data_IF_272104649753
#
_entry.id   IF_272104649753
#
_cell.length_a   1.000
_cell.length_b   1.000
_cell.length_c   1.000
_cell.angle_alpha   90.00
_cell.angle_beta   90.00
_cell.angle_gamma   90.00
#
_symmetry.space_group_name_H-M   'P 1'
#
loop_
_entity.id
_entity.type
_entity.pdbx_description
1 polymer ?
#
# COMPACT_ATOMS: atom_id res chain seq x y z
N UNK A 1 14.61 -9.73 14.44
CA UNK A 1 14.25 -9.11 13.49
C UNK A 1 14.15 -9.96 12.17
N UNK A 2 14.87 -11.35 11.52
CA UNK A 2 14.81 -11.77 10.86
C UNK A 2 13.95 -13.07 11.36
N UNK A 3 13.67 -13.36 12.88
CA UNK A 3 12.60 -14.35 13.29
C UNK A 3 11.33 -14.28 12.76
N UNK A 4 10.83 -12.43 13.11
CA UNK A 4 9.22 -12.56 12.97
C UNK A 4 8.76 -12.73 11.37
N UNK A 5 9.49 -12.27 10.27
CA UNK A 5 8.25 -13.21 9.25
C UNK A 5 8.17 -14.50 9.13
N UNK A 6 9.36 -15.36 10.00
CA UNK A 6 8.80 -16.99 10.32
C UNK A 6 7.62 -17.35 11.42
N UNK A 7 7.50 -16.07 12.37
CA UNK A 7 6.69 -16.34 13.11
C UNK A 7 4.92 -15.61 12.71
N UNK A 8 5.15 -14.81 11.94
CA UNK A 8 4.05 -14.33 11.33
C UNK A 8 2.90 -14.79 10.04
N UNK A 9 3.55 -15.53 9.36
CA UNK A 9 3.18 -16.70 8.84
C UNK A 9 2.33 -17.91 9.37
N UNK A 10 1.49 -18.35 9.82
CA UNK A 10 1.06 -19.47 10.45
C UNK A 10 1.64 -20.97 9.98
N UNK A 11 1.59 -21.78 10.57
CA UNK A 11 2.28 -23.01 10.47
C UNK A 11 1.75 -23.90 9.61
N UNK A 12 0.77 -23.37 9.19
CA UNK A 12 -0.72 -24.14 7.96
C UNK A 12 -0.21 -24.08 6.82
N UNK A 13 0.82 -23.45 6.18
CA UNK A 13 1.27 -23.56 5.06
C UNK A 13 2.98 -24.05 5.12
N UNK A 14 3.33 -24.54 3.90
CA UNK A 14 4.78 -25.05 4.28
C UNK A 14 5.40 -23.92 4.16
N UNK A 15 7.06 -24.22 4.49
CA UNK A 15 7.93 -23.02 4.00
C UNK A 15 8.05 -22.19 3.16
N UNK A 16 7.60 -21.06 2.95
CA UNK A 16 7.54 -19.85 2.00
C UNK A 16 8.80 -19.84 0.90
N UNK A 17 7.98 -20.10 -0.69
CA UNK A 17 9.04 -20.96 -1.64
C UNK A 17 10.08 -19.31 -2.28
N UNK A 18 11.28 -19.75 -1.99
CA UNK A 18 12.25 -19.14 -2.62
C UNK A 18 12.91 -18.21 -1.04
N UNK A 19 12.21 -18.27 -0.11
CA UNK A 19 12.48 -17.48 1.46
C UNK A 19 14.00 -17.61 1.63
N UNK A 20 14.83 -16.58 1.60
CA UNK A 20 16.08 -17.01 1.61
C UNK A 20 16.61 -15.66 3.20
N UNK A 21 16.31 -16.48 4.53
CA UNK A 21 17.41 -16.04 5.34
C UNK A 21 18.45 -14.89 6.19
N UNK A 22 19.22 -15.45 4.92
CA UNK A 22 20.34 -14.62 4.67
C UNK A 22 20.56 -13.33 4.15
N UNK A 23 19.37 -13.05 3.49
CA UNK A 23 19.13 -11.82 2.78
C UNK A 23 17.93 -11.19 3.02
N UNK A 24 16.76 -11.54 3.77
CA UNK A 24 15.67 -10.87 3.96
C UNK A 24 14.70 -10.74 2.61
N UNK A 25 14.97 -11.33 1.80
CA UNK A 25 14.61 -11.02 0.35
C UNK A 25 13.82 -12.21 -0.10
N UNK A 26 12.91 -12.60 -0.34
CA UNK A 26 12.34 -13.88 -1.67
C UNK A 26 12.23 -13.27 -2.90
N UNK A 27 12.67 -13.69 -3.62
CA UNK A 27 12.82 -13.95 -5.23
C UNK A 27 11.82 -15.20 -5.59
N UNK A 28 10.96 -15.18 -5.82
CA UNK A 28 10.74 -15.49 -7.07
C UNK A 28 11.39 -15.94 -9.14
N UNK A 29 11.69 -14.26 -8.79
CA UNK A 29 12.83 -14.54 -10.06
C UNK A 29 13.69 -14.86 -10.37
N UNK A 30 14.04 -16.03 -11.20
CA UNK A 30 15.00 -16.34 -11.80
C UNK A 30 15.70 -15.52 -13.29
N UNK A 31 17.09 -15.79 -14.06
CA UNK A 31 16.96 -15.57 -15.13
C UNK A 31 16.73 -16.36 -16.41
N UNK A 32 16.78 -17.52 -15.48
CA UNK A 32 16.03 -18.98 -16.25
C UNK A 32 13.98 -18.92 -16.09
N UNK A 33 13.64 -18.53 -17.06
CA UNK A 33 11.95 -18.62 -16.82
C UNK A 33 11.51 -19.65 -16.26
N UNK A 34 11.75 -20.87 -16.18
CA UNK A 34 11.68 -22.19 -16.06
C UNK A 34 11.72 -22.35 -14.69
N UNK A 35 12.68 -21.15 -13.96
CA UNK A 35 12.76 -21.15 -12.69
C UNK A 35 12.02 -20.11 -12.06
N UNK A 36 11.45 -19.64 -12.30
CA UNK A 36 11.09 -18.32 -12.05
C UNK A 36 9.05 -18.71 -11.84
N UNK A 37 8.19 -17.77 -10.96
CA UNK A 37 6.82 -17.87 -11.11
C UNK A 37 6.08 -18.09 -12.67
N UNK A 38 5.28 -18.79 -12.88
CA UNK A 38 4.78 -19.02 -14.10
C UNK A 38 3.16 -17.76 -14.70
N UNK A 39 3.04 -17.02 -13.72
CA UNK A 39 2.32 -16.14 -13.99
C UNK A 39 2.43 -14.97 -13.42
N UNK A 40 2.09 -13.82 -14.09
CA UNK A 40 2.16 -12.80 -14.06
C UNK A 40 1.17 -12.74 -12.59
N UNK A 41 1.37 -12.14 -11.78
CA UNK A 41 0.93 -11.54 -10.62
C UNK A 41 -0.18 -10.81 -10.77
N UNK A 42 0.27 -9.79 -11.40
CA UNK A 42 -1.38 -8.71 -11.84
C UNK A 42 -2.17 -8.95 -12.89
N UNK A 43 -1.50 -9.54 -14.29
CA UNK A 43 -2.82 -9.53 -15.18
C UNK A 43 -3.38 -11.22 -15.27
N UNK A 44 -2.36 -12.83 -14.43
CA UNK A 44 -2.39 -13.92 -14.85
C UNK A 44 -2.24 -14.13 -15.63
N UNK A 45 -1.42 -13.46 -16.63
CA UNK A 45 -0.67 -13.63 -17.49
C UNK A 45 0.51 -15.07 -17.67
N UNK A 46 0.37 -15.85 -18.35
CA UNK A 46 2.00 -16.66 -18.74
C UNK A 46 3.17 -15.75 -18.44
N UNK A 47 4.02 -16.01 -17.93
CA UNK A 47 5.39 -15.05 -18.08
C UNK A 47 6.81 -16.33 -17.61
N UNK A 48 6.37 -17.23 -17.36
CA UNK A 48 7.59 -18.45 -16.96
C UNK A 48 7.47 -18.82 -18.31
N UNK A 49 8.53 -19.98 -17.88
CA UNK A 49 8.67 -21.53 -19.31
C UNK A 49 7.34 -21.03 -20.23
N UNK A 50 7.95 -20.99 -21.52
CA UNK A 50 6.81 -21.23 -22.48
C UNK A 50 6.32 -20.25 -22.57
N UNK A 51 6.20 -19.15 -22.32
CA UNK A 51 5.95 -17.92 -22.32
C UNK A 51 6.32 -16.87 -23.88
N UNK A 52 5.30 -16.81 -24.61
CA UNK A 52 5.95 -15.35 -25.59
C UNK A 52 5.77 -13.82 -25.42
N UNK A 53 5.31 -13.59 -23.86
CA UNK A 53 4.84 -12.29 -23.69
C UNK A 53 6.50 -11.57 -22.80
N UNK A 54 6.82 -10.52 -23.29
CA UNK A 54 7.90 -9.97 -22.52
C UNK A 54 7.86 -9.47 -20.85
N UNK A 55 8.78 -10.10 -20.48
CA UNK A 55 8.78 -10.14 -19.07
C UNK A 55 10.23 -9.36 -18.31
N UNK A 56 9.81 -9.02 -16.94
CA UNK A 56 11.38 -8.98 -16.87
C UNK A 56 11.23 -8.88 -14.74
N UNK A 57 11.84 -8.62 -14.38
CA UNK A 57 12.23 -8.59 -12.76
C UNK A 57 11.58 -7.40 -12.42
N UNK A 58 10.34 -7.32 -11.36
CA UNK A 58 9.73 -6.65 -10.46
C UNK A 58 9.62 -6.94 -9.21
N UNK A 59 9.63 -5.74 -8.30
CA UNK A 59 9.85 -5.42 -7.15
C UNK A 59 8.16 -4.91 -6.59
N UNK A 60 8.08 -6.10 -5.44
CA UNK A 60 6.49 -5.81 -5.11
C UNK A 60 6.53 -4.36 -4.50
N UNK A 61 7.61 -3.73 -3.90
CA UNK A 61 7.72 -2.25 -3.36
C UNK A 61 8.85 -1.80 -3.99
N UNK A 62 8.94 -0.97 -5.18
CA UNK A 62 9.76 -0.36 -5.63
C UNK A 62 10.79 0.38 -4.86
N UNK A 63 11.94 0.74 -5.14
CA UNK A 63 12.82 1.44 -4.41
C UNK A 63 12.49 2.99 -5.24
N UNK A 64 12.23 3.45 -6.05
CA UNK A 64 11.57 4.85 -6.28
C UNK A 64 10.22 5.05 -5.02
N UNK A 65 9.79 4.16 -4.82
CA UNK A 65 8.61 4.28 -3.70
C UNK A 65 8.75 5.06 -2.49
N UNK A 66 9.49 4.80 -2.13
CA UNK A 66 10.28 5.04 -0.82
C UNK A 66 11.29 5.77 -1.00
N UNK A 67 11.98 6.53 0.27
CA UNK A 67 13.06 7.66 -0.01
C UNK A 67 14.66 6.84 -0.06
N UNK A 68 15.60 7.24 -1.04
CA UNK A 68 16.61 6.88 -1.24
C UNK A 68 17.19 6.40 0.02
N UNK A 69 18.21 4.98 -0.61
CA UNK A 69 18.98 4.27 0.61
C UNK A 69 17.88 4.00 1.93
N UNK A 70 16.50 3.82 2.17
CA UNK A 70 15.78 3.11 2.77
C UNK A 70 16.27 1.56 2.69
N UNK A 71 16.53 1.04 1.60
CA UNK A 71 16.83 -0.29 1.46
C UNK A 71 17.99 -0.62 1.84
N UNK A 72 19.17 0.01 2.91
CA UNK A 72 20.19 -0.04 2.76
C UNK A 72 20.21 -1.74 3.95
N UNK A 73 19.42 -1.74 4.91
CA UNK A 73 19.45 -2.50 5.76
C UNK A 73 19.57 -4.30 4.55
N UNK A 74 20.81 -4.96 5.04
CA UNK A 74 20.42 -5.97 4.35
C UNK A 74 19.32 -7.32 4.34
N UNK A 75 18.34 -7.05 5.51
CA UNK A 75 17.45 -7.82 5.94
C UNK A 75 16.27 -7.07 5.63
N UNK A 76 16.08 -6.04 5.09
CA UNK A 76 15.06 -5.44 4.76
C UNK A 76 14.47 -6.10 3.62
N UNK A 77 13.37 -6.72 4.19
CA UNK A 77 12.02 -7.24 3.08
C UNK A 77 12.44 -6.79 1.71
N UNK A 78 12.15 -7.43 1.02
CA UNK A 78 11.94 -7.54 -0.40
C UNK A 78 11.31 -8.87 -1.37
N UNK A 79 10.27 -8.53 -2.16
CA UNK A 79 9.58 -9.46 -2.77
C UNK A 79 10.20 -9.31 -4.17
N UNK A 80 10.74 -9.77 -5.06
CA UNK A 80 11.34 -10.24 -6.47
C UNK A 80 10.67 -11.27 -7.33
N UNK A 81 10.30 -11.35 -7.99
CA UNK A 81 8.84 -11.94 -8.77
C UNK A 81 9.65 -11.79 -10.05
N UNK A 82 8.84 -12.43 -11.04
CA UNK A 82 8.76 -11.91 -12.82
C UNK A 82 7.34 -11.24 -13.22
N UNK A 83 6.97 -9.92 -13.83
CA UNK A 83 5.68 -9.44 -14.41
C UNK A 83 6.27 -9.74 -15.67
N UNK A 84 4.81 -9.17 -16.73
CA UNK A 84 5.13 -8.99 -17.79
C UNK A 84 4.98 -7.31 -17.76
N UNK A 85 6.13 -6.70 -18.79
CA UNK A 85 6.64 -5.39 -18.76
C UNK A 85 5.47 -4.44 -19.30
N UNK A 86 4.32 -4.75 -20.05
CA UNK A 86 3.30 -4.15 -19.39
C UNK A 86 2.78 -3.50 -18.40
N UNK A 87 2.38 -4.91 -17.60
CA UNK A 87 1.92 -4.13 -15.79
C UNK A 87 2.89 -3.84 -15.03
N UNK A 88 4.69 -4.27 -15.38
CA UNK A 88 5.45 -3.73 -14.58
C UNK A 88 5.79 -2.01 -14.52
N UNK A 89 5.41 -1.62 -15.88
CA UNK A 89 5.37 -0.18 -16.40
C UNK A 89 4.22 0.79 -16.05
N UNK A 90 2.78 0.07 -16.18
CA UNK A 90 1.65 0.42 -15.50
C UNK A 90 1.83 0.48 -13.83
N UNK A 91 2.66 -0.22 -13.09
CA UNK A 91 2.32 0.23 -11.86
C UNK A 91 3.53 1.02 -11.48
N UNK A 92 5.12 0.85 -12.15
CA UNK A 92 6.19 1.53 -11.71
C UNK A 92 5.50 3.30 -12.81
N UNK A 93 4.85 3.44 -13.13
CA UNK A 93 4.11 4.91 -13.35
C UNK A 93 3.38 5.47 -12.23
N UNK A 94 2.63 4.38 -11.77
CA UNK A 94 1.81 4.56 -10.54
C UNK A 94 2.20 4.59 -9.43
N UNK A 95 3.90 4.05 -8.98
CA UNK A 95 4.55 4.14 -7.65
C UNK A 95 5.20 5.68 -8.00
N UNK A 96 5.22 5.95 -9.32
CA UNK A 96 5.80 7.21 -9.01
C UNK A 96 5.41 8.68 -8.54
N UNK A 97 3.76 8.53 -9.54
CA UNK A 97 2.73 9.38 -9.04
C UNK A 97 2.51 9.16 -7.34
N UNK A 98 2.37 8.26 -6.99
CA UNK A 98 2.00 8.33 -5.65
C UNK A 98 2.96 8.41 -4.44
N UNK A 99 4.47 8.26 -4.92
CA UNK A 99 5.91 8.26 -4.10
C UNK A 99 5.98 9.78 -4.57
N UNK A 100 5.84 10.87 -5.26
CA UNK A 100 5.97 12.07 -5.40
C UNK A 100 5.28 12.80 -4.12
N UNK A 101 3.82 12.28 -4.59
CA UNK A 101 3.16 13.13 -3.14
C UNK A 101 2.90 13.04 -2.00
N UNK A 102 3.02 11.47 -1.89
CA UNK A 102 3.61 10.95 -0.52
C UNK A 102 4.49 11.20 0.10
N UNK A 103 5.62 11.65 -0.90
CA UNK A 103 7.32 12.23 -0.11
C UNK A 103 6.26 13.37 0.05
N UNK A 104 6.41 14.23 -0.34
CA UNK A 104 5.74 16.00 -0.11
C UNK A 104 5.49 16.19 1.30
N UNK A 105 4.03 14.97 1.62
CA UNK A 105 3.58 15.03 2.63
C UNK A 105 4.14 14.49 3.70
N UNK A 106 5.39 13.36 3.75
CA UNK A 106 5.83 12.63 4.46
C UNK A 106 6.67 13.78 6.07
N UNK A 107 6.44 13.25 6.88
CA UNK A 107 6.36 14.00 8.13
C UNK A 107 8.54 13.76 8.07
N UNK A 108 8.80 13.06 7.77
CA UNK A 108 10.31 12.41 7.89
C UNK A 108 11.05 13.77 6.97
N UNK A 109 10.34 14.62 6.00
CA UNK A 109 10.84 15.69 5.42
C UNK A 109 11.68 16.64 6.72
N UNK A 110 10.76 16.31 7.44
CA UNK A 110 11.43 17.70 8.30
C UNK A 110 12.91 16.66 9.25
N UNK A 111 12.90 15.71 9.45
CA UNK A 111 13.46 14.83 10.15
C UNK A 111 14.90 14.57 9.80
N UNK A 112 14.77 14.15 8.23
CA UNK A 112 15.78 13.31 7.46
C UNK A 112 16.01 14.38 6.29
N UNK A 113 17.04 15.38 6.14
CA UNK A 113 17.32 15.95 4.42
C UNK A 113 17.35 15.32 2.94
N UNK A 114 17.55 13.78 3.38
CA UNK A 114 17.82 13.03 2.60
C UNK A 114 16.37 13.00 1.90
N UNK A 115 15.18 12.41 2.54
CA UNK A 115 13.47 12.67 2.13
C UNK A 115 13.29 13.89 1.97
N UNK A 116 13.36 15.13 2.48
CA UNK A 116 13.46 16.39 1.68
C UNK A 116 13.97 16.51 0.38
N UNK A 117 15.02 16.59 0.55
CA UNK A 117 15.94 16.05 -0.91
C UNK A 117 15.19 15.59 -2.40
N UNK A 118 14.56 14.23 -1.44
CA UNK A 118 13.97 13.23 -2.50
C UNK A 118 13.04 13.51 -2.95
N UNK A 119 11.88 14.44 -1.96
CA UNK A 119 10.45 14.99 -2.23
C UNK A 119 10.83 16.18 -3.00
N UNK A 120 11.47 17.33 -2.92
CA UNK A 120 12.02 18.43 -3.68
C UNK A 120 11.95 17.80 -5.17
N UNK A 121 12.88 16.90 -5.47
CA UNK A 121 13.50 16.41 -6.88
C UNK A 121 12.06 15.66 -7.36
N UNK A 122 11.58 14.77 -6.44
CA UNK A 122 9.67 14.36 -7.13
C UNK A 122 8.95 15.07 -7.60
N UNK A 123 8.71 16.30 -6.28
CA UNK A 123 8.38 17.47 -6.85
C UNK A 123 8.65 18.37 -8.39
N UNK A 124 9.91 18.40 -8.32
CA UNK A 124 9.95 18.90 -9.79
C UNK A 124 9.77 18.14 -11.13
N UNK A 125 10.12 16.88 -10.77
CA UNK A 125 10.42 15.97 -11.82
C UNK A 125 9.53 15.17 -12.14
N UNK A 126 8.60 14.74 -11.12
CA UNK A 126 7.08 13.87 -11.74
C UNK A 126 6.02 14.82 -11.80
N UNK A 127 5.32 14.22 -13.21
CA UNK A 127 3.60 14.97 -13.04
C UNK A 127 2.35 13.92 -12.97
N UNK A 128 1.45 14.71 -13.10
CA UNK A 128 0.52 14.12 -13.14
C UNK A 128 -0.52 14.02 -14.53
N UNK A 129 -0.87 13.42 -14.94
CA UNK A 129 -1.16 13.36 -16.42
C UNK A 129 -2.95 13.75 -16.70
N UNK A 130 -3.49 14.27 -15.29
CA UNK A 130 -4.52 15.34 -15.46
C UNK A 130 -4.02 16.86 -15.56
N UNK A 131 -3.15 16.99 -15.36
CA UNK A 131 -2.26 18.45 -15.05
C UNK A 131 -0.74 18.40 -16.02
N UNK A 132 -0.79 18.09 -17.58
CA UNK A 132 0.25 17.84 -18.79
C UNK A 132 1.08 19.13 -18.81
N UNK A 133 2.67 18.66 -18.95
CA UNK A 133 3.27 20.15 -18.50
C UNK A 133 3.75 20.43 -16.88
N UNK A 134 3.20 20.42 -16.36
CA UNK A 134 2.80 20.83 -14.82
C UNK A 134 3.46 19.63 -14.16
N UNK A 135 4.97 19.85 -13.25
CA UNK A 135 5.26 19.06 -12.17
C UNK A 135 4.51 18.97 -10.98
N UNK A 136 4.83 18.05 -10.32
CA UNK A 136 3.54 17.85 -9.12
C UNK A 136 3.58 19.17 -7.90
N UNK A 137 4.71 19.35 -7.72
CA UNK A 137 5.25 20.13 -6.88
C UNK A 137 4.43 21.94 -7.46
N UNK A 138 4.64 22.36 -8.16
CA UNK A 138 3.80 23.52 -9.22
C UNK A 138 2.37 23.62 -9.36
N UNK A 139 1.44 22.17 -9.26
CA UNK A 139 0.35 21.73 -9.12
C UNK A 139 -0.15 22.49 -7.66
N UNK A 140 -1.18 23.64 -7.97
CA UNK A 140 -1.86 24.17 -6.88
C UNK A 140 -3.80 23.97 -7.59
N UNK A 141 -4.77 23.24 -6.82
CA UNK A 141 -5.94 23.31 -6.85
C UNK A 141 -6.89 24.47 -6.15
N UNK A 142 -7.34 25.64 -6.87
CA UNK A 142 -8.01 26.57 -6.17
C UNK A 142 -9.27 25.67 -6.38
N UNK A 143 -10.33 26.42 -5.23
CA UNK A 143 -11.90 26.34 -4.86
C UNK A 143 -12.04 27.08 -4.41
N UNK A 144 -12.97 27.73 -5.28
CA UNK A 144 -14.07 29.12 -4.72
C UNK A 144 -15.12 28.39 -3.77
N UNK A 145 -15.12 29.15 -2.17
CA UNK A 145 -16.26 29.16 -1.44
C UNK A 145 -16.82 30.04 -1.18
N UNK A 146 -18.36 30.25 -1.71
CA UNK A 146 -19.00 31.17 -1.46
C UNK A 146 -19.78 31.13 -0.48
N UNK A 147 -19.54 32.10 0.92
CA UNK A 147 -20.30 32.33 2.33
C UNK A 147 -21.71 33.08 2.24
N UNK A 148 -23.13 32.35 1.92
CA UNK A 148 -23.36 33.51 1.79
C UNK A 148 -23.98 34.56 1.09
N UNK A 149 -23.62 34.45 -0.44
CA UNK A 149 -23.41 35.21 -1.46
C UNK A 149 -22.80 36.92 -1.48
N UNK A 150 -22.32 36.87 0.13
CA UNK A 150 -21.68 38.01 0.20
C UNK A 150 -19.96 38.14 0.15
N UNK A 151 -19.62 36.38 0.55
CA UNK A 151 -18.22 36.67 1.18
C UNK A 151 -17.11 35.63 -0.45
N UNK A 152 -16.75 35.82 -0.69
CA UNK A 152 -15.97 34.66 -1.46
C UNK A 152 -14.57 34.50 -1.02
N UNK A 153 -14.42 33.29 -0.59
CA UNK A 153 -12.71 32.91 -0.27
C UNK A 153 -12.53 31.99 -1.45
N UNK A 154 -11.22 32.18 -1.90
CA UNK A 154 -10.30 31.17 -3.08
C UNK A 154 -9.17 30.10 -2.06
N UNK A 155 -9.71 29.22 -1.84
CA UNK A 155 -8.82 27.71 -1.27
C UNK A 155 -7.88 27.55 -2.30
N UNK A 156 -6.47 27.53 -1.88
CA UNK A 156 -5.57 26.71 -2.65
C UNK A 156 -4.56 25.54 -2.24
N UNK A 157 -5.14 24.48 -2.25
CA UNK A 157 -5.01 23.39 -1.72
C UNK A 157 -3.47 22.90 -2.65
N UNK A 158 -2.55 22.00 -1.86
CA UNK A 158 -1.66 21.50 -2.69
C UNK A 158 -1.64 20.38 -3.37
N UNK A 159 -1.43 19.71 -4.43
CA UNK A 159 -1.64 18.52 -5.38
C UNK A 159 -2.64 17.62 -4.51
N UNK A 160 -3.29 17.04 -5.23
CA UNK A 160 -4.14 15.75 -4.67
C UNK A 160 -3.92 14.78 -5.16
N UNK A 161 -3.46 13.63 -4.65
CA UNK A 161 -3.30 12.04 -5.41
C UNK A 161 -4.84 11.50 -6.54
N UNK A 162 -4.37 10.86 -6.63
CA UNK A 162 -5.51 10.06 -7.68
C UNK A 162 -6.02 8.61 -7.41
N UNK A 163 -7.13 8.81 -6.82
CA UNK A 163 -7.78 7.90 -5.87
C UNK A 163 -7.84 6.58 -6.74
N UNK A 164 -7.67 6.64 -8.33
CA UNK A 164 -7.53 5.18 -9.18
C UNK A 164 -6.00 4.78 -9.17
N UNK A 165 -5.36 5.98 -9.50
CA UNK A 165 -3.72 5.40 -9.31
C UNK A 165 -3.38 4.49 -7.45
N UNK A 166 -3.88 5.17 -6.58
CA UNK A 166 -4.13 4.65 -4.95
C UNK A 166 -4.41 3.15 -4.84
N UNK A 167 -5.93 3.46 -5.26
CA UNK A 167 -6.60 1.68 -5.41
C UNK A 167 -5.75 1.08 -6.73
N UNK A 168 -5.33 1.03 -7.52
CA UNK A 168 -4.33 0.50 -8.26
C UNK A 168 -2.96 0.01 -7.61
N UNK A 169 -2.03 0.96 -6.85
CA UNK A 169 -1.30 0.48 -6.27
C UNK A 169 -1.40 -0.67 -4.90
N UNK A 170 -1.92 -0.11 -4.31
CA UNK A 170 -2.68 -0.96 -3.22
C UNK A 170 -3.10 -2.69 -3.63
N UNK A 171 -3.73 -2.41 -4.93
CA UNK A 171 -4.44 -3.69 -4.91
C UNK A 171 -3.10 -4.35 -6.04
N UNK A 172 -2.30 -4.30 -6.45
CA UNK A 172 -0.85 -4.55 -6.88
C UNK A 172 0.10 -5.30 -6.12
N UNK A 173 0.05 -4.36 -4.82
CA UNK A 173 1.03 -4.43 -3.82
C UNK A 173 0.23 -5.66 -2.56
N UNK A 174 -1.35 -5.99 -2.10
CA UNK A 174 -1.75 -6.74 -1.50
C UNK A 174 -1.81 -7.60 -2.21
N UNK A 175 -1.92 -7.55 -3.88
CA UNK A 175 -1.66 -9.40 -4.48
C UNK A 175 -0.37 -9.79 -4.56
N UNK A 176 0.11 -8.75 -4.42
CA UNK A 176 1.63 -9.26 -4.43
C UNK A 176 2.63 -10.61 -3.12
N UNK A 177 1.42 -9.67 -1.95
CA UNK A 177 1.84 -10.71 -0.67
C UNK A 177 0.43 -11.28 -0.35
N UNK A 178 -0.39 -11.33 -0.80
CA UNK A 178 -1.43 -12.81 -0.81
C UNK A 178 -0.79 -13.43 -2.14
N UNK A 179 -0.44 -13.53 -3.16
CA UNK A 179 0.44 -14.46 -3.64
C UNK A 179 1.89 -14.99 -2.85
N UNK A 180 2.36 -14.27 -2.41
CA UNK A 180 3.85 -15.07 -1.58
C UNK A 180 3.10 -15.41 -0.05
N UNK A 181 2.32 -15.30 0.89
CA UNK A 181 1.43 -15.71 1.60
C UNK A 181 0.71 -17.58 1.20
N UNK A 182 0.07 -17.90 -0.07
CA UNK A 182 -1.21 -18.33 -0.19
C UNK A 182 -0.67 -19.49 -1.40
N UNK A 183 0.49 -19.16 -2.26
CA UNK A 183 1.36 -20.31 -3.22
C UNK A 183 2.17 -20.82 -2.79
N UNK A 184 1.83 -22.31 -2.93
CA UNK A 184 2.77 -23.34 -2.85
C UNK A 184 3.86 -23.20 -3.58
N UNK A 185 3.99 -23.53 -4.57
CA UNK A 185 5.03 -23.53 -6.16
C UNK A 185 4.34 -22.40 -6.95
N UNK A 186 5.50 -21.57 -6.90
CA UNK A 186 4.89 -20.36 -7.96
C UNK A 186 5.32 -20.63 -9.42
N UNK A 187 5.68 -21.54 -9.98
CA UNK A 187 6.55 -22.05 -11.01
C UNK A 187 5.28 -23.30 -11.47
N UNK A 188 4.05 -23.54 -11.02
CA UNK A 188 3.29 -24.56 -11.25
C UNK A 188 1.83 -23.39 -11.45
N UNK A 189 1.38 -23.95 -12.75
CA UNK A 189 -0.61 -23.23 -12.71
C UNK A 189 -0.74 -23.03 -11.21
N UNK A 190 -1.31 -24.36 -10.97
CA UNK A 190 -1.94 -24.86 -9.82
C UNK A 190 -1.27 -25.09 -8.28
N UNK A 191 0.10 -24.10 -8.67
CA UNK A 191 1.04 -23.86 -7.11
C UNK A 191 0.76 -22.54 -7.26
N UNK A 192 0.35 -21.63 -7.85
CA UNK A 192 0.42 -20.41 -7.58
C UNK A 192 -0.95 -20.06 -7.55
N UNK A 193 -1.49 -18.72 -6.24
CA UNK A 193 -2.47 -18.50 -6.46
C UNK A 193 -2.01 -16.39 -6.49
N UNK A 194 -3.62 -16.13 -7.22
CA UNK A 194 -3.93 -15.13 -7.08
C UNK A 194 -4.92 -14.46 -6.59
N UNK A 195 -5.36 -12.91 -6.44
CA UNK A 195 -6.34 -12.82 -5.38
C UNK A 195 -7.53 -12.13 -6.78
N UNK A 196 -8.46 -12.63 -7.08
CA UNK A 196 -9.61 -12.28 -7.94
C UNK A 196 -10.00 -10.77 -7.83
N UNK A 197 -9.93 -9.94 -8.79
CA UNK A 197 -9.85 -8.29 -8.26
C UNK A 197 -11.45 -8.39 -7.99
N UNK A 198 -12.36 -8.90 -8.22
CA UNK A 198 -13.82 -9.08 -7.23
C UNK A 198 -13.42 -8.98 -5.89
N UNK A 199 -12.53 -9.92 -5.32
CA UNK A 199 -12.45 -9.80 -3.64
C UNK A 199 -11.52 -8.62 -3.23
N UNK A 200 -11.14 -7.64 -3.69
CA UNK A 200 -10.15 -6.87 -3.83
C UNK A 200 -10.85 -5.40 -2.85
N UNK A 201 -11.41 -5.50 -1.79
CA UNK A 201 -11.45 -4.28 -1.36
C UNK A 201 -11.07 -3.18 -0.91
N UNK A 202 -11.10 -1.43 -1.11
CA UNK A 202 -10.70 -0.76 -0.21
C UNK A 202 -11.75 -0.02 0.04
N UNK A 203 -11.29 -0.07 1.65
CA UNK A 203 -12.26 1.00 2.62
C UNK A 203 -12.15 2.60 2.33
N UNK A 204 -10.21 3.17 2.54
CA UNK A 204 -10.01 4.49 2.75
C UNK A 204 -8.59 4.70 2.26
N UNK A 205 -8.27 5.81 2.22
CA UNK A 205 -6.88 6.37 2.43
C UNK A 205 -6.60 7.84 4.00
N UNK A 206 -6.03 7.28 4.37
CA UNK A 206 -5.52 8.54 5.27
C UNK A 206 -4.33 9.05 5.51
N UNK A 207 -4.63 10.25 5.12
CA UNK A 207 -2.77 11.12 5.38
C UNK A 207 -2.58 11.03 6.82
N UNK A 208 -1.18 11.86 6.91
CA UNK A 208 -0.71 11.52 8.28
C UNK A 208 -1.88 12.68 9.40
N UNK A 209 -1.48 13.33 9.10
CA UNK A 209 -3.05 14.35 9.97
C UNK A 209 -4.33 14.00 10.57
N UNK A 210 -4.36 13.28 9.88
CA UNK A 210 -5.83 12.18 10.14
C UNK A 210 -5.74 10.92 10.56
N UNK A 211 -4.80 10.43 11.26
CA UNK A 211 -4.58 8.99 11.24
C UNK A 211 -5.18 8.63 12.77
N UNK A 212 -5.75 9.81 13.16
CA UNK A 212 -6.68 9.67 14.59
C UNK A 212 -7.92 9.71 14.31
N UNK A 213 -8.19 9.55 12.61
CA UNK A 213 -9.56 9.27 12.17
C UNK A 213 -10.42 7.81 13.10
N UNK A 214 -11.75 8.51 13.72
CA UNK A 214 -12.55 7.41 14.19
C UNK A 214 -12.84 6.22 13.39
N UNK A 215 -13.04 6.23 11.94
CA UNK A 215 -13.25 5.10 11.18
C UNK A 215 -11.54 4.12 11.78
N UNK A 216 -10.67 4.74 11.32
CA UNK A 216 -9.22 4.26 11.15
C UNK A 216 -8.97 3.30 12.84
N UNK A 217 -9.71 4.19 13.85
CA UNK A 217 -8.94 3.78 15.14
C UNK A 217 -9.68 2.67 15.16
N UNK A 218 -11.05 2.26 15.01
CA UNK A 218 -12.07 1.33 15.32
C UNK A 218 -11.49 0.45 14.47
N UNK A 219 -11.32 0.28 13.06
CA UNK A 219 -10.99 -0.46 12.53
C UNK A 219 -9.72 -1.28 13.04
N UNK A 220 -8.85 -0.50 13.26
CA UNK A 220 -7.60 -0.81 13.84
C UNK A 220 -8.27 -1.60 15.27
N UNK A 221 -8.73 -1.21 16.16
CA UNK A 221 -9.36 -2.00 17.33
C UNK A 221 -9.85 -3.55 16.95
N UNK A 222 -10.62 -3.10 16.12
CA UNK A 222 -11.55 -4.12 16.29
C UNK A 222 -10.90 -5.57 15.42
N UNK A 223 -9.84 -4.96 14.23
CA UNK A 223 -9.06 -6.25 13.87
C UNK A 223 -7.69 -6.62 14.41
N UNK A 224 -7.36 -6.40 15.38
CA UNK A 224 -6.10 -6.44 16.65
C UNK A 224 -5.93 -7.72 17.15
N UNK A 225 -6.92 -8.11 17.38
CA UNK A 225 -7.09 -9.42 18.10
C UNK A 225 -7.35 -10.71 16.49
N UNK A 226 -6.65 -10.30 15.38
CA UNK A 226 -7.15 -11.36 13.94
C UNK A 226 -5.49 -11.79 14.07
N UNK A 227 -5.71 -13.18 14.51
CA UNK A 227 -4.47 -13.73 13.65
C UNK A 227 -3.57 -13.01 12.60
N UNK A 228 -2.12 -12.75 12.66
CA UNK A 228 -1.64 -12.10 11.73
C UNK A 228 -1.10 -13.37 10.66
N UNK A 229 -1.42 -12.73 9.36
CA UNK A 229 -0.79 -13.67 8.39
C UNK A 229 0.62 -12.88 7.57
N UNK A 230 0.66 -11.26 7.44
CA UNK A 230 2.26 -11.27 6.98
C UNK A 230 2.10 -9.38 8.20
N UNK A 231 3.32 -9.24 8.29
CA UNK A 231 3.55 -8.27 8.96
C UNK A 231 4.83 -7.71 8.34
N UNK A 232 4.85 -6.68 7.94
CA UNK A 232 6.13 -6.09 7.02
C UNK A 232 6.43 -4.88 7.38
N UNK A 233 7.57 -4.73 7.98
CA UNK A 233 8.22 -2.89 8.51
C UNK A 233 9.18 -3.25 7.28
N UNK A 234 9.72 -1.96 6.25
CA UNK A 234 10.52 -2.41 5.58
C UNK A 234 11.25 -1.06 5.09
N UNK A 235 11.84 -0.61 4.37
CA UNK A 235 12.30 0.56 3.95
C UNK A 235 12.89 1.57 4.99
N UNK A 236 13.44 1.44 5.76
CA UNK A 236 12.99 2.30 7.33
C UNK A 236 12.19 2.50 7.99
N UNK A 237 10.98 1.94 7.96
CA UNK A 237 9.23 2.26 8.01
C UNK A 237 8.76 3.11 7.24
N UNK A 238 9.74 3.30 6.01
CA UNK A 238 8.44 4.17 4.76
C UNK A 238 7.84 3.23 4.07
N UNK A 239 7.39 2.00 4.19
CA UNK A 239 6.79 1.28 4.02
C UNK A 239 6.31 0.03 4.98
N UNK A 240 4.89 0.04 5.31
CA UNK A 240 4.27 -0.61 6.17
C UNK A 240 3.44 -1.77 5.71
N UNK A 241 3.08 -2.78 5.71
CA UNK A 241 2.27 -4.17 5.60
C UNK A 241 1.60 -4.24 6.85
N UNK A 242 0.43 -4.74 6.99
CA UNK A 242 -0.54 -5.91 8.09
C UNK A 242 -1.69 -6.61 7.64
N UNK A 243 -1.47 -7.69 7.36
CA UNK A 243 -2.27 -8.51 6.76
C UNK A 243 -3.20 -9.52 7.35
N UNK A 244 -4.35 -9.87 7.97
CA UNK A 244 -4.69 -10.38 9.71
C UNK A 244 -5.82 -11.14 8.56
N UNK A 245 -6.27 -12.13 9.37
CA UNK A 245 -7.36 -13.26 8.93
C UNK A 245 -8.01 -14.30 10.17
N UNK A 246 -9.30 -14.33 10.48
CA UNK A 246 -9.70 -15.22 11.37
C UNK A 246 -9.37 -16.69 11.51
N UNK A 247 -9.82 -16.61 9.81
CA UNK A 247 -9.60 -18.39 9.85
C UNK A 247 -10.00 -18.53 8.30
N UNK A 248 -9.34 -19.75 7.95
CA UNK A 248 -9.38 -20.42 6.13
C UNK A 248 -10.31 -19.89 5.63
N UNK A 249 -11.50 -19.48 5.68
CA UNK A 249 -12.83 -19.46 5.20
C UNK A 249 -13.31 -17.74 5.28
N UNK A 250 -12.51 -17.32 6.28
CA UNK A 250 -12.90 -15.21 6.16
C UNK A 250 -12.24 -14.75 5.54
N UNK A 251 -12.78 -13.74 5.29
CA UNK A 251 -12.03 -12.40 4.77
C UNK A 251 -11.10 -11.91 5.59
N UNK A 252 -10.07 -11.53 4.79
CA UNK A 252 -8.74 -10.51 5.10
C UNK A 252 -8.91 -9.12 5.51
N UNK A 253 -8.46 -9.03 6.60
CA UNK A 253 -8.48 -7.45 6.62
C UNK A 253 -6.75 -7.01 6.22
N UNK A 254 -6.53 -6.23 5.56
CA UNK A 254 -4.90 -5.51 5.06
C UNK A 254 -4.83 -3.68 5.50
N UNK A 255 -3.86 -3.60 5.46
CA UNK A 255 -3.31 -2.49 5.73
C UNK A 255 -2.13 -2.23 5.16
N UNK A 256 -1.92 -1.13 4.64
CA UNK A 256 -0.94 -0.47 3.93
C UNK A 256 -0.16 1.33 4.30
N UNK A 257 1.39 1.20 5.00
CA UNK A 257 1.48 2.68 4.87
C UNK A 257 2.75 2.64 3.79
N UNK A 258 2.26 4.19 3.27
CA UNK A 258 3.59 4.34 2.24
C UNK A 258 4.04 6.38 2.70
N UNK A 259 5.34 5.95 3.27
CA UNK A 259 5.81 6.72 3.21
C UNK A 259 5.58 7.68 4.51
N UNK A 260 5.23 7.30 5.65
CA UNK A 260 4.92 8.09 7.17
C UNK A 260 3.94 8.67 6.65
N UNK A 261 2.82 8.79 5.76
CA UNK A 261 2.48 10.03 4.91
C UNK A 261 0.93 9.68 4.95
N UNK A 262 1.07 8.41 4.29
CA UNK A 262 -0.51 7.86 3.92
C UNK A 262 -0.81 6.23 4.54
N UNK A 263 -1.80 5.93 5.17
CA UNK A 263 -2.43 4.72 5.57
C UNK A 263 -3.34 4.61 4.21
N UNK A 264 -3.32 3.35 3.99
CA UNK A 264 -4.68 2.89 3.46
C UNK A 264 -4.88 1.33 4.04
N UNK A 265 -6.46 1.13 4.23
CA UNK A 265 -7.02 -0.40 4.72
C UNK A 265 -8.12 -0.69 4.26
N UNK A 266 -8.19 -1.71 4.07
CA UNK A 266 -9.01 -2.34 3.35
C UNK A 266 -9.34 -4.27 3.53
N UNK A 267 -9.92 -4.93 2.54
CA UNK A 267 -9.87 -6.55 3.00
C UNK A 267 -9.91 -7.12 2.08
N UNK A 268 -9.86 -8.56 1.93
CA UNK A 268 -9.97 -9.46 0.87
C UNK A 268 -11.39 -10.41 1.26
N UNK A 269 -11.75 -10.75 0.45
CA UNK A 269 -13.27 -11.28 0.39
C UNK A 269 -14.43 -10.46 -0.97
N UNK A 270 -15.93 -11.00 -0.80
CA UNK A 270 -16.50 -10.54 -1.33
C UNK A 270 -16.77 -8.72 -1.70
N UNK A 271 -16.17 -8.12 -2.51
CA UNK A 271 -16.54 -6.66 -2.22
C UNK A 271 -17.80 -6.26 -2.06
N UNK A 272 -18.56 -6.70 -2.85
CA UNK A 272 -20.17 -6.25 -2.27
C UNK A 272 -20.78 -6.08 -0.70
N UNK A 273 -19.73 -7.04 0.23
CA UNK A 273 -20.13 -7.47 1.23
C UNK A 273 -18.74 -7.02 2.37
N UNK A 274 -19.05 -5.81 2.63
CA UNK A 274 -17.81 -5.76 3.79
C UNK A 274 -17.78 -6.57 4.92
N UNK A 275 -16.73 -6.71 5.55
CA UNK A 275 -16.53 -7.31 6.69
C UNK A 275 -17.50 -6.80 8.08
N UNK A 276 -17.70 -7.16 8.89
CA UNK A 276 -17.91 -6.42 9.96
C UNK A 276 -17.08 -5.60 10.88
N UNK A 277 -15.84 -5.54 10.52
CA UNK A 277 -15.19 -4.37 10.63
C UNK A 277 -15.32 -2.94 10.29
N UNK A 278 -15.83 -3.60 9.18
CA UNK A 278 -15.78 -1.95 8.44
C UNK A 278 -17.39 -1.55 8.34
N UNK A 279 -18.27 -1.92 8.90
CA UNK A 279 -19.21 -1.54 8.77
C UNK A 279 -19.73 -0.94 10.19
N UNK A 280 -20.98 -0.30 10.40
CA UNK A 280 -21.59 0.57 11.55
C UNK A 280 -20.12 1.28 12.04
N UNK A 281 -19.33 1.99 11.01
CA UNK A 281 -18.31 2.85 11.67
C UNK A 281 -18.83 4.11 12.06
N UNK A 282 -18.48 4.78 13.34
CA UNK A 282 -18.65 6.01 13.75
C UNK A 282 -19.21 7.14 13.10
N UNK A 283 -19.99 7.99 13.12
CA UNK A 283 -19.97 9.38 12.60
C UNK A 283 -18.86 9.97 12.37
N UNK A 284 -18.28 10.56 11.33
CA UNK A 284 -17.07 11.62 10.85
C UNK A 284 -17.10 13.03 11.49
N UNK A 285 -18.25 13.04 10.95
CA UNK A 285 -18.83 14.28 11.92
C UNK A 285 -19.00 15.56 10.68
N UNK A 286 -18.89 15.14 9.93
CA UNK A 286 -19.23 15.50 8.07
C UNK A 286 -20.40 16.80 8.31
N UNK A 287 -19.84 17.98 8.49
CA UNK A 287 -20.37 19.24 8.19
C UNK A 287 -20.95 19.86 6.53
N UNK A 288 -21.61 20.07 6.11
CA UNK A 288 -22.05 20.92 5.05
C UNK A 288 -21.43 22.02 4.95
N UNK A 289 -20.82 22.73 4.14
CA UNK A 289 -20.49 24.13 3.92
C UNK A 289 -21.16 24.71 2.14
N UNK A 290 -21.98 23.89 2.06
CA UNK A 290 -22.99 23.79 0.64
C UNK A 290 -23.56 23.21 -0.21
N UNK A 291 -24.17 23.05 -1.33
CA UNK A 291 -24.63 21.99 -1.94
C UNK A 291 -23.95 20.65 -2.21
N UNK A 292 -22.79 21.03 -2.42
CA UNK A 292 -21.10 20.36 -3.19
C UNK A 292 -19.99 20.25 -1.83
N UNK A 293 -20.22 20.70 -1.08
CA UNK A 293 -19.08 20.63 0.06
C UNK A 293 -19.33 20.19 1.27
N UNK A 294 -18.24 18.99 1.54
CA UNK A 294 -18.69 18.63 3.02
C UNK A 294 -17.29 18.18 3.52
N UNK A 295 -17.10 19.55 4.75
CA UNK A 295 -15.59 19.28 5.37
C UNK A 295 -15.82 18.49 6.83
N UNK A 296 -14.88 18.08 7.11
CA UNK A 296 -14.63 17.52 8.80
C UNK A 296 -13.40 17.89 8.99
N UNK A 297 -13.12 17.66 9.95
CA UNK A 297 -11.81 18.25 11.32
C UNK A 297 -10.93 16.71 10.46
N UNK A 298 -9.51 17.10 10.39
CA UNK A 298 -8.32 15.93 10.48
C UNK A 298 -8.03 15.94 11.95
N UNK A 299 -7.98 14.76 12.32
CA UNK A 299 -7.95 14.34 13.72
C UNK A 299 -6.40 13.53 13.66
N UNK A 300 -5.29 13.89 14.32
CA UNK A 300 -3.98 13.53 14.24
C UNK A 300 -4.12 12.44 15.20
N UNK A 301 -2.95 11.09 15.12
CA UNK A 301 -2.85 10.24 15.94
C UNK A 301 -3.06 10.65 17.21
N UNK A 302 -1.71 11.73 17.54
CA UNK A 302 -1.20 11.87 18.76
C UNK A 302 -0.39 10.88 19.65
N UNK A 303 -0.87 11.48 20.96
CA UNK A 303 0.18 10.24 21.94
C UNK A 303 -0.14 8.58 21.71
N UNK A 304 -1.46 8.63 20.78
CA UNK A 304 -2.54 7.37 20.83
C UNK A 304 -1.45 6.30 20.81
N UNK A 305 -1.62 5.06 20.91
CA UNK A 305 -0.48 3.77 20.61
C UNK A 305 -1.53 3.59 19.10
N UNK A 306 -0.77 3.63 18.35
CA UNK A 306 -0.71 3.20 16.98
C UNK A 306 -1.10 1.66 16.70
N UNK A 307 -2.03 1.22 17.19
CA UNK A 307 -2.82 -0.23 16.88
C UNK A 307 -2.42 -0.65 15.47
N UNK A 308 -2.56 -0.21 14.37
CA UNK A 308 -2.61 -0.68 13.08
C UNK A 308 -1.31 -1.81 12.73
N UNK A 309 0.01 -0.94 12.80
CA UNK A 309 1.06 -1.89 12.62
C UNK A 309 1.70 -2.14 13.97
N UNK A 310 1.25 -2.61 15.19
CA UNK A 310 1.96 -2.78 16.42
C UNK A 310 1.98 -4.54 16.06
N UNK A 311 3.38 -4.59 16.12
CA UNK A 311 3.84 -6.38 15.92
C UNK A 311 3.78 -6.94 17.53
N UNK A 312 3.20 -6.23 18.68
CA UNK A 312 3.98 -6.47 19.94
C UNK A 312 2.19 -6.62 20.51
N UNK A 313 0.93 -6.58 19.97
CA UNK A 313 -0.07 -6.98 20.71
C UNK A 313 0.42 -8.16 21.58
N UNK A 314 0.85 -7.73 22.63
CA UNK A 314 0.89 -8.24 24.01
C UNK A 314 -0.16 -9.62 24.42
N UNK A 315 -0.05 -10.54 24.38
CA UNK A 315 -1.58 -11.53 25.01
C UNK A 315 -1.29 -10.85 26.45
N UNK A 316 -2.23 -10.67 27.29
CA UNK A 316 -2.47 -9.99 28.39
C UNK A 316 -3.41 -11.52 28.65
#
# INVERSE_FOLDING_TARGET
MTSELRRNLEPTSGPVFGFREDRGAVSWFHRNSARSNRHCLYCSRLVGEGSEIASDREHLIARRLVPPDSFSDPLAFNFLFRACVECNAEKAFVEEHVSALTMIYSPGRRDEARVEEAARRKAANSFDPRHPGKPVGQLRHRTEVNMGGIFKFGLVSGPQLDPRKVDLLAYRQIQGFFSLATSLDPRTTEGTRLLPGEHFGLHGFYPHQDWGNQHLVEIAARTRSLPSIAEVVTANGYFRCAMRRAGPTQPWFWALEWNKSLRLVGWIGEASSPPPWFQDLPDLGWFSQGPQFRAREEIPLGDRPDLLFDPDGGWI
#
